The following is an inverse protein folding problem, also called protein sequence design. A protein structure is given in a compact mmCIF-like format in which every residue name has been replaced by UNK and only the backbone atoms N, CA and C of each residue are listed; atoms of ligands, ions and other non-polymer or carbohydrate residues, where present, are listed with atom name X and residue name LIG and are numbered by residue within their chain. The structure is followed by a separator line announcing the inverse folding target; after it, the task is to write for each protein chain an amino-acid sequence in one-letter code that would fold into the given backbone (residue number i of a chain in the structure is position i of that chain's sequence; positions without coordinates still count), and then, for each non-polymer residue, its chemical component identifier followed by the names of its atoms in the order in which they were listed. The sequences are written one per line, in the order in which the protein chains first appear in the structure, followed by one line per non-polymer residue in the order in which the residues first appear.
data_IF_903498191193
#
_entry.id   IF_903498191193
#
_cell.length_a   1.000
_cell.length_b   1.000
_cell.length_c   1.000
_cell.angle_alpha   90.00
_cell.angle_beta   90.00
_cell.angle_gamma   90.00
#
_symmetry.space_group_name_H-M   'P 1'
#
loop_
_entity.id
_entity.type
_entity.pdbx_description
1 polymer ?
#
# COMPACT_ATOMS: atom_id res chain seq x y z
N UNK A 1 9.64 -32.97 -42.85
CA UNK A 1 9.84 -33.12 -41.80
C UNK A 1 9.45 -32.27 -40.95
N UNK A 2 8.42 -31.71 -41.19
CA UNK A 2 8.39 -30.11 -40.18
C UNK A 2 8.11 -30.66 -38.70
N UNK A 3 9.39 -29.41 -37.86
CA UNK A 3 8.97 -30.04 -36.46
C UNK A 3 7.07 -29.52 -35.72
N UNK A 4 6.81 -29.98 -35.00
CA UNK A 4 5.56 -29.91 -34.54
C UNK A 4 5.16 -28.98 -33.38
N UNK A 5 4.44 -27.94 -33.89
CA UNK A 5 4.47 -26.71 -33.63
C UNK A 5 4.05 -26.99 -31.62
N UNK A 6 3.24 -28.36 -31.13
CA UNK A 6 2.43 -28.71 -30.61
C UNK A 6 3.41 -28.73 -28.74
N UNK A 7 4.95 -29.23 -29.15
CA UNK A 7 5.46 -29.22 -27.73
C UNK A 7 6.49 -27.83 -27.39
N UNK A 8 6.21 -26.62 -28.25
CA UNK A 8 6.60 -25.37 -27.43
C UNK A 8 5.69 -24.53 -26.72
N UNK A 9 4.42 -25.01 -27.22
CA UNK A 9 3.40 -24.69 -26.35
C UNK A 9 3.36 -25.24 -24.70
N UNK A 10 3.54 -26.31 -24.56
CA UNK A 10 3.21 -27.32 -23.41
C UNK A 10 4.40 -26.69 -22.34
N UNK A 11 5.96 -26.90 -23.22
CA UNK A 11 7.05 -26.33 -22.38
C UNK A 11 7.20 -25.00 -21.78
N UNK A 12 6.40 -23.85 -22.71
CA UNK A 12 6.60 -22.30 -22.19
C UNK A 12 5.03 -22.41 -21.07
N UNK A 13 4.38 -23.29 -21.12
CA UNK A 13 3.03 -22.90 -20.31
C UNK A 13 3.43 -23.86 -19.25
N UNK A 14 4.54 -24.64 -18.52
CA UNK A 14 4.74 -25.07 -17.26
C UNK A 14 6.24 -24.13 -16.84
N UNK A 15 7.22 -23.31 -16.89
CA UNK A 15 8.02 -22.64 -17.13
C UNK A 15 7.23 -21.72 -16.02
N UNK A 16 6.19 -20.87 -16.69
CA UNK A 16 5.82 -19.74 -15.75
C UNK A 16 5.42 -19.92 -14.45
N UNK A 17 4.57 -21.01 -13.97
CA UNK A 17 4.14 -21.45 -13.08
C UNK A 17 5.38 -22.11 -11.64
N UNK A 18 6.18 -22.28 -12.52
CA UNK A 18 7.35 -23.28 -11.70
C UNK A 18 8.49 -21.85 -11.56
N UNK A 19 8.68 -20.94 -12.47
CA UNK A 19 9.28 -19.63 -12.01
C UNK A 19 8.69 -18.64 -11.12
N UNK A 20 7.25 -18.61 -10.81
CA UNK A 20 6.60 -17.87 -10.22
C UNK A 20 6.78 -18.89 -8.84
N UNK A 21 6.57 -19.69 -8.32
CA UNK A 21 6.61 -20.42 -7.70
C UNK A 21 7.88 -20.46 -6.74
N UNK A 22 9.29 -20.85 -7.58
CA UNK A 22 10.16 -20.52 -7.39
C UNK A 22 10.26 -19.33 -6.76
N UNK A 23 10.40 -17.86 -7.35
CA UNK A 23 10.27 -16.83 -6.65
C UNK A 23 9.94 -16.42 -5.51
N UNK A 24 8.15 -16.74 -5.64
CA UNK A 24 7.45 -16.95 -4.32
C UNK A 24 8.25 -17.82 -2.77
N UNK A 25 8.66 -18.79 -2.92
CA UNK A 25 9.39 -19.76 -2.46
C UNK A 25 10.68 -19.19 -1.75
N UNK A 26 11.51 -18.00 -3.01
CA UNK A 26 12.29 -17.64 -2.53
C UNK A 26 12.16 -16.76 -1.58
N UNK A 27 11.11 -15.56 -1.68
CA UNK A 27 10.63 -14.62 -1.33
C UNK A 27 9.99 -15.01 0.36
N UNK A 28 9.60 -16.14 0.56
CA UNK A 28 9.16 -16.56 1.73
C UNK A 28 9.92 -17.08 2.67
N UNK A 29 10.84 -17.72 1.72
CA UNK A 29 12.45 -18.04 2.70
C UNK A 29 13.26 -16.91 3.13
N UNK A 30 13.74 -15.98 2.24
CA UNK A 30 14.92 -15.15 2.28
C UNK A 30 14.53 -13.97 3.16
N UNK A 31 13.03 -13.54 2.78
CA UNK A 31 12.53 -12.00 3.21
C UNK A 31 11.44 -12.01 4.37
N UNK A 32 11.34 -12.90 4.95
CA UNK A 32 10.13 -12.90 5.82
C UNK A 32 10.22 -11.76 7.02
N UNK A 33 9.19 -11.14 6.83
CA UNK A 33 8.32 -10.46 8.51
C UNK A 33 7.97 -11.52 9.21
N UNK A 34 8.71 -11.60 10.46
CA UNK A 34 8.28 -13.20 11.13
C UNK A 34 6.96 -14.13 11.30
N UNK A 35 7.35 -15.36 10.77
CA UNK A 35 5.68 -15.71 10.86
C UNK A 35 5.11 -15.68 11.84
N UNK A 36 5.38 -15.16 13.19
CA UNK A 36 4.64 -14.64 14.14
C UNK A 36 3.61 -13.28 14.02
N UNK A 37 4.61 -12.32 13.56
CA UNK A 37 4.41 -10.99 13.09
C UNK A 37 3.22 -11.16 11.53
N UNK A 38 3.66 -12.36 10.79
CA UNK A 38 2.84 -12.06 9.89
C UNK A 38 1.17 -12.62 9.69
N UNK A 39 1.25 -13.40 11.52
CA UNK A 39 -0.17 -13.77 11.29
C UNK A 39 -1.18 -12.67 12.32
N UNK A 40 -0.35 -11.75 12.77
CA UNK A 40 -1.28 -10.19 13.23
C UNK A 40 -1.56 -9.55 12.05
N UNK A 41 -1.40 -10.01 11.32
CA UNK A 41 -2.11 -9.58 9.70
C UNK A 41 -3.16 -9.31 9.54
N UNK A 42 -4.23 -8.38 9.94
CA UNK A 42 -5.80 -8.78 9.58
C UNK A 42 -5.95 -7.98 7.99
N UNK A 43 -6.46 -8.75 7.56
CA UNK A 43 -7.22 -8.57 6.24
C UNK A 43 -8.68 -8.55 6.14
N UNK A 44 -9.56 -7.55 5.14
CA UNK A 44 -10.42 -7.26 4.30
C UNK A 44 -11.04 -7.09 3.07
N UNK A 45 -11.71 -7.39 2.94
CA UNK A 45 -12.29 -6.64 1.15
C UNK A 45 -13.10 -5.53 1.50
N UNK A 46 -13.07 -4.95 2.54
CA UNK A 46 -13.41 -2.92 2.30
C UNK A 46 -11.96 -2.74 2.63
N UNK A 47 -12.50 -1.16 2.14
CA UNK A 47 -11.34 0.00 2.34
C UNK A 47 -11.19 0.23 3.59
N UNK A 48 -10.46 0.29 4.22
CA UNK A 48 -10.07 1.18 5.77
C UNK A 48 -11.79 2.27 6.25
N UNK A 49 -11.67 2.46 7.09
CA UNK A 49 -12.76 3.39 7.51
C UNK A 49 -12.68 5.02 7.23
N UNK A 50 -11.60 5.33 7.13
CA UNK A 50 -11.24 6.83 6.56
C UNK A 50 -10.65 7.07 5.66
N UNK A 51 -10.27 5.87 4.74
CA UNK A 51 -10.00 5.69 3.00
C UNK A 51 -11.38 5.87 2.32
N UNK A 52 -12.65 5.27 2.69
CA UNK A 52 -13.61 5.39 2.51
C UNK A 52 -14.49 6.57 1.90
N UNK A 53 -14.02 7.38 2.83
CA UNK A 53 -14.51 8.64 2.71
C UNK A 53 -13.00 9.59 2.06
N UNK A 54 -12.36 9.25 1.54
CA UNK A 54 -11.28 10.24 1.04
C UNK A 54 -12.08 10.62 0.02
N UNK A 55 -11.60 12.41 -0.77
CA UNK A 55 -11.69 12.89 -1.89
C UNK A 55 -10.64 12.33 -2.91
N UNK A 56 -9.84 11.45 -2.98
CA UNK A 56 -8.97 11.19 -3.70
C UNK A 56 -9.93 9.93 -4.57
N UNK A 57 -10.98 9.21 -4.21
CA UNK A 57 -11.41 8.13 -4.33
C UNK A 57 -12.45 8.91 -5.86
N UNK A 58 -12.68 9.89 -5.78
CA UNK A 58 -13.33 10.76 -6.88
C UNK A 58 -12.36 11.11 -7.85
N UNK A 59 -11.09 11.51 -7.41
CA UNK A 59 -10.26 11.59 -8.64
C UNK A 59 -10.09 10.10 -9.53
N UNK A 60 -9.71 9.16 -9.00
CA UNK A 60 -9.19 8.12 -9.57
C UNK A 60 -10.85 7.24 -10.14
N UNK A 61 -12.12 7.59 -9.79
CA UNK A 61 -13.54 7.25 -9.86
C UNK A 61 -14.58 8.53 -9.99
N UNK A 62 -14.55 9.16 -11.17
CA UNK A 62 -15.33 10.33 -10.77
C UNK A 62 -16.52 9.69 -11.28
N UNK A 63 -16.88 8.66 -11.79
CA UNK A 63 -18.39 8.59 -12.16
C UNK A 63 -18.89 7.51 -10.77
N UNK A 64 -17.87 6.91 -10.14
CA UNK A 64 -18.24 6.02 -9.03
C UNK A 64 -19.31 5.14 -9.40
N UNK A 65 -19.55 4.23 -10.55
CA UNK A 65 -19.92 3.35 -11.06
C UNK A 65 -20.21 2.20 -9.98
N UNK A 66 -21.44 1.72 -9.76
CA UNK A 66 -21.58 0.35 -8.33
C UNK A 66 -20.82 -0.88 -8.90
N UNK A 67 -20.62 -1.15 -9.44
CA UNK A 67 -19.88 -2.54 -9.70
C UNK A 67 -18.56 -2.33 -10.61
N UNK A 68 -18.17 -1.36 -10.86
CA UNK A 68 -16.71 -1.57 -11.70
C UNK A 68 -15.69 -1.24 -10.80
N UNK A 69 -15.49 -1.15 -9.26
CA UNK A 69 -14.61 -1.26 -8.02
C UNK A 69 -14.49 -2.51 -7.76
N UNK A 70 -12.85 -3.04 -6.91
CA UNK A 70 -12.43 -3.95 -6.38
C UNK A 70 -11.43 -3.01 -5.00
N UNK A 71 -11.61 -3.65 -3.89
CA UNK A 71 -11.51 -3.09 -2.76
C UNK A 71 -11.04 -4.10 -2.09
N UNK A 72 -9.92 -3.74 -1.27
CA UNK A 72 -9.05 -4.48 0.16
C UNK A 72 -8.20 -4.09 1.09
N UNK A 73 -8.03 -4.56 2.06
CA UNK A 73 -6.82 -3.83 2.86
C UNK A 73 -6.48 -4.73 3.83
N UNK A 74 -5.46 -4.32 4.87
CA UNK A 74 -4.55 -4.77 5.30
C UNK A 74 -4.20 -4.19 6.83
N UNK A 75 -4.04 -4.33 8.16
CA UNK A 75 -4.35 -3.76 9.12
C UNK A 75 -3.05 -4.64 10.07
N UNK A 76 -2.05 -3.94 10.39
CA UNK A 76 -1.34 -4.53 11.76
C UNK A 76 -1.33 -3.41 12.99
N UNK A 77 -1.12 -4.33 13.97
CA UNK A 77 -0.67 -3.06 15.34
C UNK A 77 0.81 -3.13 15.84
N UNK A 78 1.48 -2.16 15.54
CA UNK A 78 3.06 -2.15 15.92
C UNK A 78 2.76 -1.89 17.78
N UNK A 79 3.79 -2.12 18.29
CA UNK A 79 3.91 -1.89 19.58
C UNK A 79 4.73 -0.33 19.83
N UNK A 80 4.93 0.09 21.14
CA UNK A 80 5.66 1.57 20.87
C UNK A 80 6.97 1.18 20.81
N UNK A 81 7.45 0.28 21.39
CA UNK A 81 8.91 -0.88 21.81
C UNK A 81 9.35 -0.74 20.07
N UNK A 82 8.23 -1.51 19.28
CA UNK A 82 8.18 -1.96 17.70
C UNK A 82 9.12 -0.84 17.05
N UNK A 83 7.83 0.36 17.11
CA UNK A 83 8.18 1.58 16.61
C UNK A 83 9.23 2.82 17.11
N UNK A 84 9.34 2.45 18.21
CA UNK A 84 10.79 3.23 18.98
C UNK A 84 10.01 4.78 18.85
N UNK A 85 10.63 5.92 18.42
CA UNK A 85 10.88 6.68 18.62
C UNK A 85 9.91 7.57 17.09
N UNK A 86 10.08 6.63 16.54
CA UNK A 86 9.79 7.12 14.77
C UNK A 86 8.21 7.87 14.70
N UNK A 87 8.67 9.09 14.06
CA UNK A 87 6.91 9.50 13.93
C UNK A 87 6.33 9.06 12.96
N UNK A 88 5.20 9.72 12.57
CA UNK A 88 4.22 9.25 11.63
C UNK A 88 4.86 9.43 10.17
N UNK A 89 5.41 10.42 9.38
CA UNK A 89 5.71 10.51 8.96
C UNK A 89 7.26 9.71 8.35
N UNK A 90 7.98 9.42 9.20
CA UNK A 90 9.17 7.97 9.08
C UNK A 90 8.24 7.17 9.09
N UNK A 91 7.32 6.55 9.69
CA UNK A 91 6.68 5.06 9.94
C UNK A 91 6.12 5.22 7.99
N UNK A 92 5.46 6.15 7.66
CA UNK A 92 4.70 6.20 6.37
C UNK A 92 5.94 6.09 4.90
N UNK A 93 7.10 6.91 5.26
CA UNK A 93 8.35 7.17 4.27
C UNK A 93 8.52 5.84 4.30
N UNK A 94 8.92 5.35 5.56
CA UNK A 94 9.88 3.50 5.08
C UNK A 94 9.27 2.69 4.80
N UNK A 95 7.41 2.58 5.08
CA UNK A 95 6.71 1.93 4.72
C UNK A 95 6.47 2.15 3.36
N UNK A 96 6.00 3.09 2.64
CA UNK A 96 6.35 3.74 1.17
C UNK A 96 7.60 2.64 0.29
N UNK A 97 8.91 3.28 1.33
CA UNK A 97 9.97 2.51 0.50
C UNK A 97 10.22 1.00 0.98
N UNK A 98 9.51 0.89 1.83
CA UNK A 98 9.50 -0.74 1.73
C UNK A 98 8.58 -1.79 0.32
N UNK A 99 7.45 -0.95 0.33
CA UNK A 99 6.20 -1.00 -0.48
C UNK A 99 6.49 -1.23 -2.07
N UNK A 100 7.34 0.31 -2.39
CA UNK A 100 7.65 -0.04 -3.42
C UNK A 100 9.43 -0.69 -3.80
N UNK A 101 10.11 -0.98 -2.62
CA UNK A 101 11.02 -0.67 -2.77
C UNK A 101 11.52 -2.21 -2.71
N UNK A 102 10.68 -3.10 -1.99
CA UNK A 102 10.70 -4.50 -1.14
C UNK A 102 10.70 -5.61 -2.38
N UNK A 103 11.16 -7.14 -2.43
CA UNK A 103 11.66 -7.88 -2.81
C UNK A 103 10.70 -8.44 -3.73
N UNK A 104 9.30 -8.63 -3.09
CA UNK A 104 8.30 -8.80 -4.11
C UNK A 104 7.75 -7.53 -4.80
N UNK A 105 8.00 -6.69 -5.17
CA UNK A 105 8.10 -6.11 -6.25
C UNK A 105 9.07 -5.77 -7.46
N UNK A 106 9.76 -6.90 -7.08
CA UNK A 106 11.03 -6.62 -7.96
C UNK A 106 10.82 -7.22 -9.46
N UNK A 107 9.73 -7.97 -9.80
CA UNK A 107 8.93 -7.88 -11.20
C UNK A 107 8.81 -7.06 -11.26
N UNK A 108 7.93 -6.34 -10.92
CA UNK A 108 7.49 -5.52 -11.45
C UNK A 108 8.43 -4.43 -12.08
N UNK A 109 9.07 -4.12 -11.03
CA UNK A 109 10.52 -3.20 -11.41
C UNK A 109 11.34 -3.59 -12.72
N UNK A 110 11.52 -5.21 -12.74
CA UNK A 110 11.99 -5.24 -13.80
C UNK A 110 11.24 -5.07 -15.23
N UNK A 111 9.98 -5.12 -15.29
CA UNK A 111 8.85 -5.23 -16.45
C UNK A 111 8.73 -3.30 -16.62
N UNK A 112 8.73 -2.66 -15.57
CA UNK A 112 8.31 -1.24 -15.69
C UNK A 112 9.93 -0.61 -16.10
N UNK A 113 11.00 -0.75 -15.83
CA UNK A 113 12.75 -0.60 -16.24
C UNK A 113 12.57 -1.17 -17.80
N UNK A 114 12.22 -2.36 -18.31
CA UNK A 114 12.54 -2.70 -19.57
C UNK A 114 11.72 -1.79 -20.58
N UNK A 115 10.05 -1.86 -20.17
CA UNK A 115 9.41 -0.21 -20.84
C UNK A 115 10.27 0.97 -20.49
N UNK A 116 11.22 1.44 -19.47
CA UNK A 116 11.76 2.72 -20.06
C UNK A 116 13.32 3.01 -20.41
N UNK A 117 13.73 1.37 -20.62
CA UNK A 117 14.99 1.34 -21.62
C UNK A 117 14.26 1.40 -23.32
N UNK A 118 12.86 1.64 -23.36
CA UNK A 118 12.25 1.73 -24.99
C UNK A 118 11.88 3.25 -24.65
N UNK A 119 12.10 3.55 -23.48
CA UNK A 119 11.28 5.13 -23.56
C UNK A 119 9.83 4.95 -23.45
N UNK A 120 9.25 3.94 -22.80
CA UNK A 120 7.79 4.37 -22.89
C UNK A 120 7.23 3.75 -21.46
N UNK A 121 6.21 4.47 -20.86
CA UNK A 121 5.74 3.88 -19.51
C UNK A 121 4.95 3.09 -19.74
N UNK A 122 4.88 2.04 -18.99
CA UNK A 122 4.55 0.37 -19.14
C UNK A 122 3.43 1.30 -18.96
N UNK A 123 2.17 1.43 -17.73
CA UNK A 123 0.82 2.21 -17.65
C UNK A 123 1.13 3.93 -17.25
N UNK A 124 1.17 5.07 -17.85
CA UNK A 124 1.25 6.05 -16.98
C UNK A 124 0.05 6.85 -16.34
N UNK A 125 0.62 7.25 -15.29
CA UNK A 125 -0.56 7.25 -13.87
C UNK A 125 -1.12 8.26 -14.99
N UNK A 126 -2.27 9.42 -14.60
CA UNK A 126 -2.63 10.53 -15.18
C UNK A 126 -4.45 10.66 -14.83
N UNK A 127 -4.43 11.48 -14.22
CA UNK A 127 -5.86 11.86 -13.67
C UNK A 127 -6.36 13.54 -14.23
N UNK A 128 -7.25 13.15 -14.29
CA UNK A 128 -7.98 14.43 -14.79
C UNK A 128 -8.47 16.19 -13.88
N UNK A 129 -7.37 16.81 -14.23
CA UNK A 129 -7.53 18.39 -13.34
C UNK A 129 -6.31 17.82 -11.88
N UNK A 130 -5.69 17.32 -12.39
CA UNK A 130 -4.52 16.47 -11.62
C UNK A 130 -2.60 16.74 -12.24
N UNK A 131 -2.39 18.02 -11.98
CA UNK A 131 -1.49 18.24 -12.62
C UNK A 131 0.15 17.49 -12.36
N UNK A 132 0.63 17.03 -13.50
CA UNK A 132 2.05 15.97 -13.33
C UNK A 132 3.35 16.58 -13.41
N UNK A 133 3.84 17.64 -12.47
CA UNK A 133 5.00 18.48 -13.25
C UNK A 133 5.39 18.48 -11.61
N UNK A 134 5.12 17.27 -10.86
CA UNK A 134 5.97 17.64 -9.58
C UNK A 134 7.28 16.75 -9.81
N UNK A 135 7.73 16.57 -8.30
CA UNK A 135 9.49 15.78 -8.44
C UNK A 135 9.17 14.78 -8.85
N UNK A 136 10.06 13.74 -9.74
CA UNK A 136 9.98 12.54 -10.41
C UNK A 136 10.79 11.97 -9.80
N UNK A 137 10.51 10.54 -9.10
CA UNK A 137 11.37 9.40 -8.45
C UNK A 137 11.60 8.52 -9.38
N UNK A 138 12.45 7.99 -10.19
CA UNK A 138 12.68 7.03 -10.98
C UNK A 138 12.86 5.68 -10.06
N UNK A 139 13.29 5.55 -9.26
CA UNK A 139 13.55 4.02 -8.34
C UNK A 139 13.17 4.32 -7.05
N UNK A 140 12.95 3.39 -6.24
CA UNK A 140 12.62 3.34 -4.92
C UNK A 140 13.60 3.65 -4.00
N UNK A 141 14.73 3.42 -4.72
CA UNK A 141 15.97 3.44 -3.96
C UNK A 141 16.30 5.18 -3.45
N UNK A 142 15.47 6.15 -4.26
CA UNK A 142 15.47 7.06 -4.05
C UNK A 142 14.20 7.53 -3.22
N UNK A 143 13.56 7.63 -2.47
CA UNK A 143 12.65 7.06 -1.45
C UNK A 143 13.41 7.74 0.21
N UNK A 144 13.19 9.11 0.00
CA UNK A 144 13.22 9.17 1.22
C UNK A 144 12.88 8.35 2.86
N UNK A 145 13.51 7.90 3.48
CA UNK A 145 13.06 7.27 4.76
C UNK A 145 12.25 8.05 6.05
N UNK A 146 12.92 9.57 5.73
CA UNK A 146 12.05 10.00 6.94
C UNK A 146 11.13 11.06 6.10
N UNK A 147 11.41 11.30 5.19
CA UNK A 147 10.56 12.31 4.38
C UNK A 147 9.51 11.43 3.48
N UNK A 148 8.18 12.14 3.55
CA UNK A 148 7.39 11.84 2.86
C UNK A 148 7.61 12.64 1.48
N UNK A 149 7.31 11.44 0.13
CA UNK A 149 7.37 12.60 -0.85
C UNK A 149 5.85 13.72 -1.35
N UNK A 150 6.31 14.59 -1.70
CA UNK A 150 4.81 15.65 -2.10
C UNK A 150 3.68 15.18 -2.66
N UNK A 151 2.49 16.21 -2.49
CA UNK A 151 1.60 15.78 -3.36
C UNK A 151 2.10 16.07 -5.28
N UNK A 152 1.66 15.46 -6.11
CA UNK A 152 2.17 15.39 -6.96
C UNK A 152 3.23 14.67 -7.74
N UNK A 153 4.16 14.44 -6.10
CA UNK A 153 5.10 13.67 -6.61
C UNK A 153 5.05 12.08 -7.76
N UNK A 154 5.61 12.20 -9.15
CA UNK A 154 5.58 10.77 -9.93
C UNK A 154 6.66 10.55 -9.45
N UNK A 155 6.26 9.05 -9.23
CA UNK A 155 7.06 7.67 -8.88
C UNK A 155 7.35 6.57 -10.15
N UNK A 156 8.39 5.89 -9.82
CA UNK A 156 8.36 4.84 -10.64
C UNK A 156 8.31 5.12 -12.16
N UNK A 157 8.88 6.16 -12.90
CA UNK A 157 9.06 6.86 -14.13
C UNK A 157 7.45 7.42 -14.18
N UNK A 158 7.01 7.25 -13.81
CA UNK A 158 5.33 7.37 -14.04
C UNK A 158 3.92 6.65 -14.25
N UNK A 159 4.46 5.97 -13.58
CA UNK A 159 3.17 4.63 -13.00
C UNK A 159 2.73 5.18 -12.08
N UNK A 160 2.95 5.63 -10.80
CA UNK A 160 2.58 6.05 -9.91
C UNK A 160 2.18 7.87 -9.36
N UNK A 161 1.38 8.19 -8.54
CA UNK A 161 1.32 9.91 -8.45
C UNK A 161 0.79 9.56 -6.89
N UNK A 162 1.78 10.25 -6.26
CA UNK A 162 1.14 10.74 -5.12
C UNK A 162 -0.21 11.82 -4.69
N UNK A 163 -1.27 11.26 -4.64
CA UNK A 163 -2.22 12.01 -4.47
C UNK A 163 -2.79 13.09 -3.65
N UNK A 164 -2.27 12.79 -2.95
CA UNK A 164 -2.33 13.18 -1.09
C UNK A 164 -1.29 12.88 0.04
N UNK A 165 -1.15 13.61 0.63
CA UNK A 165 -0.27 13.13 1.79
C UNK A 165 -0.63 14.03 2.64
N UNK A 166 -1.18 13.50 4.20
CA UNK A 166 -1.57 14.68 5.92
C UNK A 166 -0.46 13.49 6.59
N UNK A 167 -0.03 14.38 7.27
CA UNK A 167 0.15 14.69 8.92
C UNK A 167 -0.20 15.06 9.38
N UNK A 168 -0.58 14.30 11.13
CA UNK A 168 -1.03 15.04 11.63
C UNK A 168 0.32 15.59 13.00
N UNK A 169 0.35 16.52 12.79
CA UNK A 169 1.41 17.24 14.10
C UNK A 169 1.28 16.83 15.20
N UNK A 170 2.54 16.68 15.69
CA UNK A 170 2.05 16.18 17.17
C UNK A 170 2.35 17.69 17.97
N UNK A 171 1.16 17.88 17.99
CA UNK A 171 0.92 19.37 19.15
C UNK A 171 0.52 20.56 17.67
N UNK A 172 -0.98 20.85 17.26
CA UNK A 172 -1.55 21.10 16.82
C UNK A 172 -2.85 21.57 17.46
N UNK A 173 -3.11 21.72 18.93
CA UNK A 173 -3.50 23.16 19.84
C UNK A 173 -3.47 24.23 18.66
N UNK A 174 -4.51 25.25 18.70
CA UNK A 174 -4.11 26.71 17.60
C UNK A 174 -4.11 26.03 16.38
N UNK A 175 -5.27 25.88 15.46
CA UNK A 175 -5.53 26.62 14.30
C UNK A 175 -7.24 25.43 13.67
N UNK A 176 -7.72 26.90 13.86
CA UNK A 176 -9.66 26.58 12.94
C UNK A 176 -9.62 25.88 11.42
N UNK A 177 -8.86 24.51 11.29
CA UNK A 177 -8.88 23.61 10.74
C UNK A 177 -9.54 22.32 11.05
N UNK A 178 -11.04 22.31 10.57
CA UNK A 178 -11.70 20.76 10.07
C UNK A 178 -11.30 20.10 11.15
N UNK A 179 -12.27 20.35 12.44
CA UNK A 179 -12.71 19.07 13.99
C UNK A 179 -13.11 17.85 12.86
N UNK A 180 -12.40 17.26 12.16
CA UNK A 180 -13.17 15.83 12.25
C UNK A 180 -12.36 14.68 13.25
N UNK A 181 -12.98 14.25 14.29
CA UNK A 181 -12.68 13.32 14.94
C UNK A 181 -12.22 12.17 14.45
N UNK A 182 -11.17 12.10 14.87
CA UNK A 182 -10.64 10.54 14.54
C UNK A 182 -9.71 10.77 13.31
N UNK A 183 -9.15 11.36 12.21
CA UNK A 183 -8.42 11.13 11.45
C UNK A 183 -6.86 11.14 12.02
N UNK A 184 -5.95 10.05 11.13
CA UNK A 184 -4.79 9.26 11.19
C UNK A 184 -3.52 10.13 10.67
N UNK A 185 -2.75 10.20 10.48
CA UNK A 185 -1.64 10.82 9.47
C UNK A 185 -1.47 9.57 8.07
N UNK A 186 -1.39 10.08 6.54
CA UNK A 186 -1.78 9.17 5.55
C UNK A 186 -1.04 9.65 4.55
N UNK A 187 -0.73 8.38 2.95
CA UNK A 187 -0.26 8.99 2.21
C UNK A 187 -0.67 8.09 1.21
N UNK A 188 -1.51 9.03 0.02
CA UNK A 188 -2.51 8.45 -0.90
C UNK A 188 -1.50 8.23 -2.52
N UNK A 189 -1.64 6.57 -2.88
CA UNK A 189 -0.77 7.22 -4.10
C UNK A 189 -1.76 6.41 -5.29
N UNK A 190 -1.80 7.15 -6.22
CA UNK A 190 -2.67 6.75 -7.31
C UNK A 190 -2.16 5.87 -8.33
N UNK A 191 -2.54 4.98 -9.42
CA UNK A 191 -2.35 4.72 -10.27
C UNK A 191 -3.31 4.33 -11.70
N UNK A 192 -2.87 4.01 -12.67
CA UNK A 192 -3.80 4.05 -14.06
C UNK A 192 -4.40 5.52 -14.22
N UNK A 193 -5.39 5.62 -14.67
CA UNK A 193 -5.91 6.74 -15.80
C UNK A 193 -7.09 7.06 -15.99
N UNK A 194 -8.06 7.96 -15.01
CA UNK A 194 -9.30 7.76 -15.10
C UNK A 194 -10.27 8.52 -16.73
N UNK A 195 -8.95 8.57 -17.37
CA UNK A 195 -9.65 8.83 -19.18
C UNK A 195 -9.84 6.96 -19.57
N UNK A 196 -9.33 6.32 -19.01
CA UNK A 196 -9.06 4.71 -19.75
C UNK A 196 -9.42 3.90 -18.90
N UNK A 197 -9.48 2.89 -19.15
CA UNK A 197 -10.57 1.45 -18.33
C UNK A 197 -10.14 1.17 -17.10
N UNK A 198 -8.90 1.11 -16.45
CA UNK A 198 -8.41 0.92 -15.15
C UNK A 198 -8.25 2.16 -14.43
N UNK A 199 -8.12 2.01 -13.17
CA UNK A 199 -7.27 3.56 -12.32
C UNK A 199 -7.83 3.08 -10.74
N UNK A 200 -6.57 3.51 -10.00
CA UNK A 200 -6.81 3.06 -8.48
C UNK A 200 -5.60 4.05 -7.69
N UNK A 201 -5.86 3.33 -6.19
CA UNK A 201 -4.95 4.23 -5.13
C UNK A 201 -4.63 3.28 -4.30
N UNK A 202 -3.40 3.42 -3.63
CA UNK A 202 -3.00 2.73 -2.54
C UNK A 202 -2.58 4.00 -1.10
N UNK A 203 -3.45 3.44 -0.34
CA UNK A 203 -3.49 4.42 0.78
C UNK A 203 -2.83 3.85 1.48
N UNK A 204 -1.68 4.10 2.46
CA UNK A 204 -1.23 4.16 3.83
C UNK A 204 -1.63 4.62 5.23
N UNK A 205 -1.90 4.30 6.11
CA UNK A 205 -1.92 5.17 7.36
C UNK A 205 -1.81 4.35 8.43
N UNK A 206 -1.57 5.31 8.87
CA UNK A 206 -1.07 5.71 10.94
C UNK A 206 -2.35 6.35 11.34
N UNK A 207 -2.54 5.36 12.29
CA UNK A 207 -3.38 5.89 13.68
C UNK A 207 -2.77 5.76 14.82
N UNK A 208 -2.13 6.73 15.81
CA UNK A 208 -1.74 6.08 17.22
C UNK A 208 -2.37 5.84 18.25
N UNK A 209 -2.13 5.08 18.76
CA UNK A 209 -3.37 4.26 20.06
C UNK A 209 -2.61 5.06 21.54
N UNK A 210 -3.77 5.78 21.92
CA UNK A 210 -3.76 6.46 23.11
C UNK A 210 -3.52 5.11 24.52
N UNK A 211 -2.76 5.73 25.08
CA UNK A 211 -2.98 5.42 26.58
C UNK A 211 -4.25 5.65 27.29
N UNK A 212 -5.10 5.02 27.31
CA UNK A 212 -6.25 5.16 27.89
C UNK A 212 -5.87 5.46 29.65
N UNK A 213 -5.44 6.65 29.75
CA UNK A 213 -5.48 7.15 31.14
C UNK A 213 -6.01 7.73 32.01
N UNK A 214 -7.39 7.94 30.78
CA UNK A 214 -9.18 8.72 31.59
C UNK A 214 -9.92 8.11 32.10
N UNK A 215 -9.89 7.70 32.93
CA UNK A 215 -10.65 6.81 34.15
C UNK A 215 -12.05 7.20 34.07
N UNK A 216 -12.87 6.29 33.66
CA UNK A 216 -13.74 5.70 34.27
C UNK A 216 -14.31 4.29 33.68
N UNK A 217 -14.12 3.44 33.90
CA UNK A 217 -15.26 2.11 33.99
C UNK A 217 -14.98 0.87 34.11
N UNK A 218 -15.36 -0.04 35.30
CA UNK A 218 -15.08 -1.84 35.73
C UNK A 218 -13.75 -2.51 35.74
N UNK A 219 -13.11 -2.24 37.14
CA UNK A 219 -12.53 -3.49 37.62
C UNK A 219 -13.11 -4.79 37.05
N UNK A 220 -12.30 -5.54 36.38
CA UNK A 220 -12.60 -6.81 36.51
C UNK A 220 -11.22 -7.81 36.94
N UNK A 221 -11.16 -7.81 37.72
CA UNK A 221 -10.35 -9.17 38.52
C UNK A 221 -9.77 -10.24 37.81
N UNK A 222 -8.39 -9.94 37.86
CA UNK A 222 -7.44 -10.97 37.04
C UNK A 222 -6.11 -11.18 37.27
N UNK A 223 -5.74 -11.61 38.64
CA UNK A 223 -4.14 -11.69 39.22
C UNK A 223 -3.62 -12.37 38.25
N UNK A 224 -2.96 -11.78 37.37
CA UNK A 224 -1.41 -13.01 37.00
C UNK A 224 -0.28 -11.55 36.51
N UNK A 225 0.14 -11.57 37.42
CA UNK A 225 1.86 -10.47 37.38
C UNK A 225 2.69 -10.67 36.24
N UNK A 226 2.39 -9.82 34.99
CA UNK A 226 3.31 -9.00 34.18
C UNK A 226 3.81 -8.03 34.12
N UNK A 227 4.51 -7.16 35.14
CA UNK A 227 5.21 -5.72 35.08
C UNK A 227 5.48 -6.14 33.03
N UNK A 228 5.09 -4.46 32.72
CA UNK A 228 6.00 -3.59 32.24
C UNK A 228 5.52 -3.69 30.44
N UNK A 229 4.67 -3.70 29.97
CA UNK A 229 4.67 -2.69 28.58
C UNK A 229 3.94 -1.72 29.02
N UNK A 230 4.34 -0.14 29.01
CA UNK A 230 3.91 1.08 28.63
C UNK A 230 3.00 1.50 27.52
N UNK A 231 1.13 1.03 27.83
CA UNK A 231 0.73 0.84 26.72
C UNK A 231 0.64 1.64 25.36
N UNK A 232 1.02 2.08 24.57
CA UNK A 232 1.07 3.01 23.03
C UNK A 232 1.50 1.92 22.04
N UNK A 233 0.90 2.73 20.82
CA UNK A 233 1.61 2.10 19.57
C UNK A 233 1.15 2.57 18.55
N UNK A 234 1.02 2.00 17.09
CA UNK A 234 -0.15 2.37 15.96
C UNK A 234 -0.64 1.03 15.51
N UNK A 235 -1.72 1.30 14.71
CA UNK A 235 -2.08 1.01 13.66
C UNK A 235 -2.08 1.45 12.40
N UNK A 236 -1.49 0.28 11.64
CA UNK A 236 -0.94 0.54 10.36
C UNK A 236 -1.55 -0.34 9.14
N UNK A 237 -2.56 0.54 8.53
CA UNK A 237 -3.52 0.53 7.29
C UNK A 237 -2.66 0.41 6.35
N UNK A 238 -3.10 -0.55 5.00
CA UNK A 238 -3.27 -0.40 3.63
C UNK A 238 -4.34 -0.74 3.28
N UNK A 239 -4.67 0.43 2.34
CA UNK A 239 -5.94 0.34 1.39
C UNK A 239 -5.71 0.52 0.27
N UNK A 240 -6.30 -0.42 -0.95
CA UNK A 240 -6.12 -0.72 -2.22
C UNK A 240 -7.81 -0.51 -2.73
N UNK A 241 -7.99 0.63 -3.40
CA UNK A 241 -8.85 0.10 -4.68
C UNK A 241 -8.41 0.47 -6.16
N UNK A 242 -9.06 -0.32 -7.05
CA UNK A 242 -9.06 -0.56 -8.64
C UNK A 242 -9.89 -0.64 -9.20
N UNK A 243 -10.71 0.05 -10.14
CA UNK A 243 -11.66 0.30 -11.02
C UNK A 243 -11.69 0.70 -12.03
N UNK A 244 -13.09 0.62 -12.89
CA UNK A 244 -13.12 1.23 -14.25
C UNK A 244 -13.67 2.66 -13.85
N UNK A 245 -12.98 3.34 -14.40
CA UNK A 245 -13.74 5.02 -14.25
C UNK A 245 -14.61 5.20 -15.39
N UNK A 246 -14.50 4.08 -16.82
CA UNK A 246 -15.60 4.59 -18.09
C UNK A 246 -16.85 3.81 -18.02
N UNK A 247 -16.99 2.69 -17.29
CA UNK A 247 -17.97 1.38 -17.57
C UNK A 247 -18.07 1.18 -16.32
N UNK A 248 -19.60 0.48 -16.20
CA UNK A 248 -19.78 0.17 -14.65
C UNK A 248 -19.56 -1.73 -14.72
N UNK A 249 -18.07 -1.87 -14.85
CA UNK A 249 -17.95 -3.17 -15.24
C UNK A 249 -15.89 -2.85 -14.32
N UNK A 250 -16.14 -4.37 -13.83
CA UNK A 250 -14.44 -4.22 -12.70
C UNK A 250 -13.75 -3.98 -14.07
N UNK A 251 -12.34 -3.32 -14.16
CA UNK A 251 -11.21 -3.25 -14.78
C UNK A 251 -10.54 -4.87 -15.76
N UNK A 252 -10.73 -5.38 -14.47
CA UNK A 252 -10.14 -6.94 -14.71
C UNK A 252 -10.92 -8.36 -14.18
N UNK A 253 -10.79 -9.13 -15.20
CA UNK A 253 -11.61 -10.73 -14.41
C UNK A 253 -11.25 -11.04 -13.22
N UNK A 254 -11.89 -11.46 -12.56
CA UNK A 254 -11.91 -12.11 -10.94
C UNK A 254 -10.73 -12.67 -10.54
N UNK A 255 -10.23 -13.48 -11.29
CA UNK A 255 -8.97 -13.61 -11.03
C UNK A 255 -7.86 -13.16 -10.87
N UNK A 256 -7.47 -12.00 -11.49
CA UNK A 256 -6.78 -11.05 -11.23
C UNK A 256 -6.89 -10.57 -9.91
N UNK A 257 -8.18 -10.15 -9.29
CA UNK A 257 -8.43 -9.63 -7.85
C UNK A 257 -7.93 -10.81 -6.87
N UNK A 258 -8.46 -12.29 -7.42
CA UNK A 258 -7.80 -13.20 -6.43
C UNK A 258 -5.79 -12.86 -6.11
N UNK A 259 -5.48 -12.68 -7.10
CA UNK A 259 -4.17 -12.50 -7.54
C UNK A 259 -3.48 -11.33 -6.64
N UNK A 260 -4.27 -10.19 -6.39
CA UNK A 260 -4.00 -8.80 -6.27
C UNK A 260 -4.20 -8.87 -4.88
N UNK A 261 -5.37 -9.92 -3.86
CA UNK A 261 -5.21 -9.65 -2.95
C UNK A 261 -3.92 -10.72 -2.27
N UNK A 262 -3.43 -11.74 -2.69
CA UNK A 262 -2.35 -12.15 -2.20
C UNK A 262 -1.05 -11.70 -2.30
N UNK A 263 -0.90 -11.47 -3.77
CA UNK A 263 0.37 -10.01 -3.99
C UNK A 263 0.69 -8.45 -2.73
N UNK A 264 -0.39 -8.24 -2.32
CA UNK A 264 -1.25 -7.31 -1.63
C UNK A 264 -0.88 -7.49 -0.45
N UNK A 265 -0.63 -9.08 -0.02
CA UNK A 265 -0.03 -8.90 1.34
C UNK A 265 0.84 -9.09 1.35
N UNK A 266 1.83 -9.45 0.39
CA UNK A 266 3.29 -9.89 -0.03
C UNK A 266 4.09 -7.83 0.16
N UNK A 267 3.28 -7.24 -0.70
CA UNK A 267 3.82 -6.47 -0.37
C UNK A 267 3.56 -5.13 0.76
N UNK A 268 2.45 -5.80 1.65
CA UNK A 268 2.19 -4.96 3.06
C UNK A 268 3.79 -5.29 3.94
N UNK A 269 4.03 -6.77 4.27
CA UNK A 269 5.07 -7.22 4.61
C UNK A 269 6.26 -6.88 4.38
N UNK A 270 6.60 -6.29 2.80
CA UNK A 270 7.97 -5.78 2.98
C UNK A 270 7.60 -4.43 3.36
N UNK A 271 6.42 -3.70 3.17
CA UNK A 271 6.25 -2.46 3.85
C UNK A 271 6.26 -2.10 5.32
N UNK A 272 5.64 -2.84 6.00
CA UNK A 272 5.79 -3.30 7.79
C UNK A 272 7.48 -3.65 8.30
N UNK A 273 7.95 -4.71 7.27
CA UNK A 273 9.64 -5.03 7.37
C UNK A 273 10.45 -4.26 7.10
N UNK A 274 9.96 -2.74 6.62
CA UNK A 274 10.86 -1.69 6.24
C UNK A 274 10.74 -0.53 7.58
N UNK A 275 9.25 -0.65 7.94
CA UNK A 275 9.29 0.10 9.04
C UNK A 275 9.94 -0.06 10.36
N UNK A 276 10.22 -1.74 11.16
CA UNK A 276 10.65 -2.68 11.66
C UNK A 276 12.38 -2.32 11.58
N UNK A 277 13.07 -2.49 10.54
CA UNK A 277 14.09 -1.93 10.15
C UNK A 277 14.97 -0.84 10.44
N UNK A 278 15.79 -0.99 11.69
CA UNK A 278 16.93 -0.29 12.21
C UNK A 278 17.35 0.71 10.81
#
# INVERSE_FOLDING_TARGET
MAPRPLLLLTTLSLALPAAGALLLSTYLYNYPLSASKSRTIKTSSSLSPTSSTSPSLKIINPHAYPQNSSTDSRLIILSKSEIRNLTDEEILARFLGGFFGGWIFMPEKGIISLFQVFGRPMITVGFTGVPMNGKRILSPSALEREKLPEKGTVLLGGNFMVLDAQLKGRGEEDGEGWEGEGGGSFVEVGFGDDRRGFAGMHRFEVLRLSNSTDGKGEEVGGEDGREGEEGGGVQLWYSSISCNPRENKLPFPKWVFGFHEFYAQCLFRDGVREVLRN
#
